data_IF_900164906750
#
_entry.id   IF_900164906750
#
_cell.length_a   1.000
_cell.length_b   1.000
_cell.length_c   1.000
_cell.angle_alpha   90.00
_cell.angle_beta   90.00
_cell.angle_gamma   90.00
#
_symmetry.space_group_name_H-M   'P 1'
#
loop_
_entity.id
_entity.type
_entity.pdbx_description
1 polymer ?
#
# COMPACT_ATOMS: atom_id res chain seq x y z
N UNK A 1 -5.67 4.45 50.63
CA UNK A 1 -4.44 5.24 51.24
C UNK A 1 -3.90 6.08 50.10
N UNK A 2 -3.97 7.20 49.81
CA UNK A 2 -3.12 7.86 48.78
C UNK A 2 -2.04 8.24 49.02
N UNK A 3 -1.62 7.71 47.60
CA UNK A 3 -0.15 8.39 47.03
C UNK A 3 -0.59 9.41 46.65
N UNK A 4 0.42 10.85 46.42
CA UNK A 4 0.06 12.16 45.75
C UNK A 4 1.32 11.96 44.63
N UNK A 5 1.26 12.04 43.53
CA UNK A 5 3.03 11.97 43.04
C UNK A 5 2.90 13.61 43.05
N UNK A 6 4.32 13.90 42.98
CA UNK A 6 4.86 14.89 43.25
C UNK A 6 6.03 15.28 42.18
N UNK A 7 5.27 16.89 41.74
CA UNK A 7 5.53 17.71 41.05
C UNK A 7 6.96 18.12 41.73
N UNK A 8 8.26 18.42 41.02
CA UNK A 8 9.27 19.17 40.83
C UNK A 8 9.51 20.21 39.84
N UNK A 9 9.46 21.53 40.41
CA UNK A 9 9.82 22.67 39.84
C UNK A 9 11.46 22.98 39.23
N UNK A 10 11.04 23.33 38.53
CA UNK A 10 12.66 23.73 37.65
C UNK A 10 12.85 25.39 37.81
N UNK A 11 14.52 25.61 38.79
CA UNK A 11 14.40 27.10 38.57
C UNK A 11 15.26 27.69 38.04
N UNK A 12 14.20 28.93 37.22
CA UNK A 12 15.50 29.81 36.19
C UNK A 12 16.34 30.38 37.13
N UNK A 13 17.63 30.89 36.77
CA UNK A 13 18.32 31.61 37.12
C UNK A 13 18.85 32.47 35.30
N UNK A 14 19.13 33.70 35.59
CA UNK A 14 19.18 35.13 36.19
C UNK A 14 20.21 36.03 35.43
N UNK A 15 19.23 37.09 35.36
CA UNK A 15 20.11 38.15 34.11
C UNK A 15 21.13 38.97 34.97
N UNK A 16 22.09 39.25 34.48
CA UNK A 16 23.08 40.28 35.03
C UNK A 16 23.62 41.32 33.60
N UNK A 17 23.18 42.20 33.56
CA UNK A 17 23.71 43.44 32.97
C UNK A 17 24.34 44.00 33.96
N UNK A 18 25.67 44.39 32.26
CA UNK A 18 27.11 45.17 33.29
C UNK A 18 27.40 45.74 31.73
N UNK A 19 27.33 46.92 31.03
CA UNK A 19 28.31 48.47 31.15
C UNK A 19 29.84 48.53 30.28
N UNK A 20 29.21 48.99 29.17
CA UNK A 20 30.58 49.81 29.16
C UNK A 20 31.46 50.79 29.87
N UNK A 21 32.31 51.44 29.93
CA UNK A 21 33.31 52.24 28.53
C UNK A 21 34.24 51.74 28.72
N UNK A 22 35.24 52.51 27.55
CA UNK A 22 36.89 52.50 27.37
C UNK A 22 37.13 52.83 26.10
N UNK A 23 36.88 54.38 26.16
CA UNK A 23 37.69 54.92 24.76
C UNK A 23 39.61 55.46 25.06
N UNK A 24 39.86 54.77 24.58
CA UNK A 24 41.34 55.42 23.90
C UNK A 24 41.84 55.85 22.95
N UNK A 25 42.31 56.88 22.95
CA UNK A 25 42.72 58.01 22.02
C UNK A 25 44.57 57.72 22.07
N UNK A 26 44.90 57.73 21.23
CA UNK A 26 46.54 57.87 21.08
C UNK A 26 47.18 58.22 19.96
N UNK A 27 47.38 58.89 19.03
CA UNK A 27 48.50 59.88 18.06
C UNK A 27 49.67 58.74 18.54
N UNK A 28 50.65 58.81 16.81
CA UNK A 28 51.84 59.44 16.68
C UNK A 28 51.68 58.85 15.74
N UNK A 29 52.16 59.85 14.43
CA UNK A 29 53.48 60.18 13.98
C UNK A 29 53.68 60.40 12.59
N UNK A 30 53.49 60.77 12.22
CA UNK A 30 54.03 60.51 10.53
C UNK A 30 55.44 60.58 10.19
N UNK A 31 55.55 59.85 9.72
CA UNK A 31 57.11 59.42 8.56
C UNK A 31 56.62 58.91 6.81
N UNK A 32 57.00 59.86 6.66
CA UNK A 32 57.00 59.44 5.02
C UNK A 32 58.29 59.00 4.42
N UNK A 33 57.92 57.97 4.32
CA UNK A 33 58.94 57.19 3.28
C UNK A 33 58.64 56.54 1.71
N UNK A 34 59.19 57.19 0.94
CA UNK A 34 58.56 56.78 -0.52
C UNK A 34 59.20 55.18 -0.61
N UNK A 35 58.02 54.47 -1.47
CA UNK A 35 58.57 53.01 -1.31
C UNK A 35 57.50 52.68 -2.85
N UNK A 36 57.92 52.72 -4.02
CA UNK A 36 57.52 51.90 -5.05
C UNK A 36 56.52 50.91 -5.32
N UNK A 37 55.54 51.65 -6.32
CA UNK A 37 54.27 50.39 -6.63
C UNK A 37 54.80 49.09 -6.86
N UNK A 38 54.98 48.39 -6.21
CA UNK A 38 54.56 46.91 -6.73
C UNK A 38 53.62 46.52 -8.18
N UNK A 39 53.92 46.50 -9.33
CA UNK A 39 53.07 46.01 -9.90
C UNK A 39 52.11 44.85 -10.19
N UNK A 40 50.57 45.70 -10.16
CA UNK A 40 49.39 44.55 -9.90
C UNK A 40 49.56 43.60 -10.53
N UNK A 41 49.84 42.16 -10.01
CA UNK A 41 49.32 41.38 -10.14
C UNK A 41 48.10 40.92 -11.05
N UNK A 42 47.51 40.63 -12.71
CA UNK A 42 46.17 40.21 -13.52
C UNK A 42 45.79 39.62 -12.25
N UNK A 43 44.24 39.83 -11.87
CA UNK A 43 43.45 39.26 -11.61
C UNK A 43 43.08 37.35 -11.82
N UNK A 44 43.01 37.01 -11.10
CA UNK A 44 43.39 35.08 -11.77
C UNK A 44 42.19 34.72 -12.63
N UNK A 45 42.35 34.13 -13.44
CA UNK A 45 40.58 33.49 -14.65
C UNK A 45 39.66 33.35 -13.50
N UNK A 46 38.65 34.03 -14.04
CA UNK A 46 37.25 33.77 -13.61
C UNK A 46 36.94 32.06 -13.69
N UNK A 47 37.21 31.40 -13.47
CA UNK A 47 36.11 30.02 -13.57
C UNK A 47 34.93 29.94 -13.40
N UNK A 48 34.49 30.34 -14.59
CA UNK A 48 32.99 30.32 -14.66
C UNK A 48 32.68 28.43 -14.45
N UNK A 49 31.82 28.12 -12.99
CA UNK A 49 31.20 26.77 -13.09
C UNK A 49 30.73 26.44 -14.07
N UNK A 50 30.44 25.21 -14.74
CA UNK A 50 29.88 24.77 -15.90
C UNK A 50 28.13 24.50 -15.59
N UNK A 51 27.61 25.59 -16.72
CA UNK A 51 26.11 25.86 -16.25
C UNK A 51 25.41 24.60 -15.85
N UNK A 52 24.33 24.14 -14.74
CA UNK A 52 23.96 22.40 -14.51
C UNK A 52 23.29 22.85 -15.81
N UNK A 53 23.12 21.41 -16.00
CA UNK A 53 22.08 20.61 -17.30
C UNK A 53 20.79 21.51 -17.19
N UNK A 54 20.50 21.48 -18.12
CA UNK A 54 19.13 22.37 -18.19
C UNK A 54 18.21 21.22 -17.89
N UNK A 55 17.18 21.17 -16.94
CA UNK A 55 16.03 20.60 -16.83
C UNK A 55 15.28 20.16 -18.07
N UNK A 56 14.96 18.72 -17.86
CA UNK A 56 14.27 18.05 -19.46
C UNK A 56 12.95 18.87 -19.41
N UNK A 57 12.75 19.20 -20.25
CA UNK A 57 11.39 19.91 -20.82
C UNK A 57 10.05 18.92 -20.34
N UNK A 58 8.51 19.89 -19.89
CA UNK A 58 7.68 18.59 -19.78
C UNK A 58 7.45 18.04 -21.17
N UNK A 59 7.71 18.27 -22.07
CA UNK A 59 7.78 17.80 -23.43
C UNK A 59 8.61 16.32 -24.09
N UNK A 60 9.75 17.29 -23.31
CA UNK A 60 10.88 15.91 -23.54
C UNK A 60 10.47 14.70 -22.26
N UNK A 61 10.01 15.01 -21.23
CA UNK A 61 9.26 13.95 -20.03
C UNK A 61 8.33 13.01 -20.62
N UNK A 62 7.83 13.74 -21.32
CA UNK A 62 6.53 13.37 -21.94
C UNK A 62 7.25 11.68 -23.18
N UNK A 63 7.94 12.57 -24.36
CA UNK A 63 8.18 11.89 -24.87
C UNK A 63 9.33 10.81 -24.61
N UNK A 64 10.01 10.78 -23.61
CA UNK A 64 10.85 9.76 -22.88
C UNK A 64 10.14 9.01 -22.87
N UNK A 65 8.88 9.03 -22.21
CA UNK A 65 7.45 7.98 -21.08
C UNK A 65 7.14 7.34 -22.06
N UNK A 66 6.72 8.21 -23.58
CA UNK A 66 5.78 6.91 -24.57
C UNK A 66 7.07 6.41 -25.52
N UNK A 67 8.28 6.53 -25.33
CA UNK A 67 9.58 6.06 -25.80
C UNK A 67 9.87 4.70 -25.12
N UNK A 68 9.83 4.93 -23.63
CA UNK A 68 10.27 3.58 -22.88
C UNK A 68 8.68 2.62 -22.85
N UNK A 69 7.65 3.52 -23.27
CA UNK A 69 6.35 2.85 -23.10
C UNK A 69 6.30 1.73 -24.67
N UNK A 70 6.76 2.03 -25.62
CA UNK A 70 6.77 1.58 -26.78
C UNK A 70 8.04 0.45 -26.74
N UNK A 71 9.18 1.05 -25.91
CA UNK A 71 10.48 -0.24 -26.03
C UNK A 71 9.51 -1.66 -25.17
N UNK A 72 9.07 -1.14 -24.10
CA UNK A 72 8.67 -2.42 -23.01
C UNK A 72 7.30 -3.16 -23.79
N UNK A 73 6.95 -2.31 -24.34
CA UNK A 73 5.11 -3.10 -25.60
C UNK A 73 5.95 -4.12 -26.45
N UNK A 74 7.57 -3.57 -27.12
CA UNK A 74 7.61 -4.34 -28.00
C UNK A 74 8.76 -5.73 -27.87
N UNK A 75 9.10 -5.48 -26.26
CA UNK A 75 9.88 -6.21 -25.82
C UNK A 75 8.71 -7.50 -24.70
N UNK A 76 7.54 -6.86 -25.25
CA UNK A 76 6.70 -7.88 -24.23
C UNK A 76 6.33 -8.56 -25.22
N UNK A 77 6.18 -8.49 -26.26
CA UNK A 77 5.34 -8.88 -27.22
C UNK A 77 6.28 -10.03 -28.44
N UNK A 78 7.30 -9.35 -28.02
CA UNK A 78 9.11 -10.10 -28.27
C UNK A 78 9.17 -11.52 -27.56
N UNK A 79 9.12 -11.26 -26.07
CA UNK A 79 8.83 -12.49 -25.52
C UNK A 79 7.89 -13.23 -25.41
N UNK A 80 6.76 -12.87 -25.49
CA UNK A 80 5.37 -13.74 -25.62
C UNK A 80 5.49 -14.47 -27.20
N UNK A 81 5.70 -14.03 -28.39
CA UNK A 81 5.68 -14.86 -29.52
C UNK A 81 7.16 -15.55 -29.58
N UNK A 82 8.11 -15.26 -28.75
CA UNK A 82 9.08 -16.38 -28.54
C UNK A 82 9.08 -17.78 -27.53
N UNK A 83 8.08 -17.35 -26.79
CA UNK A 83 8.33 -18.32 -25.78
C UNK A 83 9.05 -18.19 -24.59
N UNK A 84 10.26 -16.54 -24.32
CA UNK A 84 10.67 -16.69 -23.50
C UNK A 84 10.20 -15.86 -22.22
N UNK A 85 9.21 -16.32 -21.63
CA UNK A 85 8.80 -15.69 -20.30
C UNK A 85 8.21 -16.82 -19.57
N UNK A 86 8.77 -17.04 -18.28
CA UNK A 86 8.44 -17.86 -16.96
C UNK A 86 7.34 -17.71 -16.28
N UNK A 87 6.92 -18.38 -16.05
CA UNK A 87 5.47 -18.51 -15.02
C UNK A 87 5.74 -19.90 -14.26
N UNK A 88 5.86 -19.47 -13.08
CA UNK A 88 5.32 -19.83 -11.39
C UNK A 88 4.33 -20.90 -11.43
N UNK A 89 4.67 -21.83 -10.88
CA UNK A 89 3.77 -22.79 -10.59
C UNK A 89 2.21 -22.65 -10.27
N UNK A 90 2.01 -21.64 -9.49
CA UNK A 90 0.40 -20.95 -9.43
C UNK A 90 0.05 -20.48 -10.89
N UNK A 91 0.68 -20.50 -11.46
CA UNK A 91 0.35 -19.65 -12.77
C UNK A 91 1.16 -18.24 -13.25
N UNK A 92 2.01 -17.43 -11.93
CA UNK A 92 2.17 -16.11 -11.61
C UNK A 92 3.26 -15.70 -12.75
N UNK A 93 2.85 -14.77 -13.39
CA UNK A 93 3.48 -14.54 -14.65
C UNK A 93 3.95 -12.87 -14.54
N UNK A 94 4.99 -12.68 -13.72
CA UNK A 94 5.97 -11.60 -13.63
C UNK A 94 6.15 -10.43 -14.83
N UNK A 95 6.42 -10.75 -15.75
CA UNK A 95 6.74 -10.15 -16.86
C UNK A 95 5.05 -9.54 -17.80
N UNK A 96 3.94 -10.27 -17.16
CA UNK A 96 2.55 -9.69 -17.61
C UNK A 96 2.40 -8.97 -16.31
N UNK A 97 2.19 -9.30 -15.18
CA UNK A 97 1.84 -8.11 -14.57
C UNK A 97 2.65 -7.31 -13.85
N UNK A 98 3.93 -6.89 -14.77
CA UNK A 98 4.49 -5.42 -14.41
C UNK A 98 4.07 -4.82 -16.00
N UNK A 99 4.33 -5.32 -17.15
CA UNK A 99 4.30 -4.56 -18.17
C UNK A 99 2.20 -4.40 -19.02
N UNK A 100 1.55 -5.51 -18.04
CA UNK A 100 0.40 -5.25 -18.93
C UNK A 100 -0.89 -4.86 -17.57
N UNK A 101 -0.74 -5.42 -16.35
CA UNK A 101 -1.71 -5.55 -15.47
C UNK A 101 -1.40 -4.48 -14.42
N UNK A 102 -0.41 -4.19 -13.71
CA UNK A 102 -0.41 -2.95 -12.65
C UNK A 102 -0.43 -1.63 -13.84
N UNK A 103 0.26 -1.24 -15.13
CA UNK A 103 0.05 0.16 -15.70
C UNK A 103 -1.77 0.17 -15.91
N UNK A 104 -2.31 -1.10 -16.24
CA UNK A 104 -3.84 -0.84 -16.23
C UNK A 104 -4.45 -0.36 -14.92
N UNK A 105 -4.10 -0.84 -13.86
CA UNK A 105 -4.67 -0.28 -12.71
C UNK A 105 -3.84 0.44 -11.67
N UNK A 106 -3.27 1.43 -12.22
CA UNK A 106 -2.36 2.77 -11.84
C UNK A 106 -2.89 3.72 -12.19
N UNK A 107 -3.90 4.00 -13.07
CA UNK A 107 -4.34 4.99 -13.13
C UNK A 107 -5.67 5.14 -12.51
N UNK A 108 -6.21 3.96 -12.09
CA UNK A 108 -7.41 3.71 -11.61
C UNK A 108 -6.46 4.16 -9.72
N UNK A 109 -5.44 3.77 -9.52
CA UNK A 109 -5.34 3.73 -8.39
C UNK A 109 -4.64 5.16 -7.84
N UNK A 110 -3.87 5.61 -8.64
CA UNK A 110 -3.76 7.25 -8.65
C UNK A 110 -4.53 8.42 -8.85
N UNK A 111 -4.96 8.29 -10.33
CA UNK A 111 -6.39 9.23 -10.38
C UNK A 111 -7.65 9.24 -10.17
N UNK A 112 -8.21 8.29 -9.80
CA UNK A 112 -9.59 7.70 -9.78
C UNK A 112 -9.29 7.64 -8.37
N UNK A 113 -9.41 6.82 -7.61
CA UNK A 113 -9.48 6.62 -5.89
C UNK A 113 -8.17 7.77 -5.21
N UNK A 114 -6.98 7.75 -5.97
CA UNK A 114 -6.06 8.82 -5.22
C UNK A 114 -5.75 8.26 -4.30
N UNK A 115 -5.78 6.87 -4.12
CA UNK A 115 -5.06 5.91 -2.66
C UNK A 115 -3.94 6.48 -1.82
N UNK A 116 -4.25 6.80 -1.07
CA UNK A 116 -2.87 7.26 0.06
C UNK A 116 -2.74 5.81 0.65
N UNK A 117 -1.45 5.86 0.68
CA UNK A 117 -0.50 4.29 1.20
C UNK A 117 0.25 4.71 2.84
N UNK A 118 0.07 3.74 3.99
CA UNK A 118 0.91 4.11 4.89
C UNK A 118 1.40 2.69 5.61
N UNK A 119 2.58 2.61 6.46
CA UNK A 119 2.97 1.41 6.95
C UNK A 119 3.34 0.42 5.69
N UNK A 120 3.55 0.28 4.83
CA UNK A 120 4.14 -0.07 3.55
C UNK A 120 5.48 -0.88 4.37
N UNK A 121 6.14 -0.42 5.35
CA UNK A 121 7.38 -0.93 5.87
C UNK A 121 7.31 -1.76 7.08
N UNK A 122 6.21 -1.67 6.98
CA UNK A 122 5.37 -3.11 8.19
C UNK A 122 5.78 -4.31 7.40
N UNK A 123 5.68 -4.34 6.00
CA UNK A 123 5.58 -5.43 5.28
C UNK A 123 7.71 -5.87 5.26
N UNK A 124 7.74 -7.06 5.30
CA UNK A 124 9.70 -7.33 5.51
C UNK A 124 9.82 -7.22 3.87
N UNK A 125 11.46 -6.50 3.98
CA UNK A 125 11.87 -6.66 2.74
C UNK A 125 12.20 -8.17 1.87
N UNK A 126 12.45 -8.95 2.80
CA UNK A 126 12.50 -10.68 2.45
C UNK A 126 11.78 -11.42 3.28
N UNK A 127 11.25 -13.33 2.79
CA UNK A 127 11.00 -13.56 3.55
C UNK A 127 9.55 -13.96 3.50
N UNK A 128 8.42 -14.71 3.57
CA UNK A 128 7.06 -14.83 3.69
C UNK A 128 6.05 -13.93 4.38
N UNK A 129 5.35 -13.31 3.85
CA UNK A 129 4.40 -12.44 5.23
C UNK A 129 2.84 -12.53 4.68
N UNK A 130 1.98 -12.55 5.44
CA UNK A 130 0.29 -12.67 5.23
C UNK A 130 -0.10 -11.34 5.61
N UNK A 131 -0.59 -10.60 4.34
CA UNK A 131 -1.47 -9.85 4.92
C UNK A 131 -2.72 -10.00 4.69
N UNK A 132 -3.31 -9.11 5.65
CA UNK A 132 -4.61 -9.79 6.14
C UNK A 132 -5.55 -8.36 6.11
N UNK A 133 -6.61 -8.65 5.15
CA UNK A 133 -7.30 -6.80 5.16
C UNK A 133 -9.10 -7.19 5.24
N UNK A 134 -9.68 -5.96 5.60
CA UNK A 134 -11.01 -6.57 5.36
C UNK A 134 -11.21 -6.27 3.85
N UNK A 135 -12.57 -6.85 3.54
CA UNK A 135 -13.04 -6.99 2.43
C UNK A 135 -14.33 -6.12 1.77
N UNK A 136 -14.46 -5.66 0.95
CA UNK A 136 -15.86 -4.54 0.57
C UNK A 136 -15.82 -4.27 -0.70
N UNK A 137 -16.89 -3.26 -1.56
CA UNK A 137 -16.81 -3.06 -2.67
C UNK A 137 -17.58 -3.66 -3.70
N UNK A 138 -18.71 -5.09 -3.52
CA UNK A 138 -19.16 -5.83 -4.46
C UNK A 138 -18.57 -6.39 -5.43
N UNK A 139 -17.53 -6.13 -5.77
CA UNK A 139 -16.26 -6.44 -7.11
C UNK A 139 -15.29 -6.40 -6.16
N UNK A 140 -13.75 -7.04 -6.15
CA UNK A 140 -12.55 -7.02 -5.18
C UNK A 140 -11.68 -6.20 -6.31
N UNK A 141 -12.20 -5.02 -6.38
CA UNK A 141 -11.09 -3.58 -6.64
C UNK A 141 -10.48 -3.80 -5.20
N UNK A 142 -10.71 -3.64 -4.13
CA UNK A 142 -9.46 -3.52 -3.11
C UNK A 142 -8.40 -4.65 -3.07
N UNK A 143 -8.52 -5.87 -3.30
CA UNK A 143 -7.56 -6.52 -3.77
C UNK A 143 -6.33 -5.92 -4.65
N UNK A 144 -7.05 -5.73 -5.88
CA UNK A 144 -5.93 -4.86 -7.11
C UNK A 144 -5.60 -3.50 -6.60
N UNK A 145 -5.81 -3.00 -5.87
CA UNK A 145 -5.74 -1.61 -5.50
C UNK A 145 -4.16 -1.74 -4.25
N UNK A 146 -4.42 -2.98 -3.69
CA UNK A 146 -3.23 -3.68 -2.34
C UNK A 146 -2.37 -3.95 -3.22
N UNK A 147 -2.42 -4.53 -4.15
CA UNK A 147 -1.41 -5.14 -5.20
C UNK A 147 -0.80 -3.85 -5.79
N UNK A 148 -1.81 -3.09 -6.07
CA UNK A 148 -0.62 -1.78 -6.42
C UNK A 148 -0.14 -1.02 -5.62
N UNK A 149 -0.38 -0.81 -4.42
CA UNK A 149 0.02 -1.13 -3.23
C UNK A 149 1.43 -0.96 -2.47
N UNK A 150 1.71 -2.62 -2.71
CA UNK A 150 2.30 -3.09 -2.05
C UNK A 150 3.40 -3.01 -3.48
N UNK A 151 3.14 -3.61 -4.70
CA UNK A 151 4.52 -3.16 -5.46
C UNK A 151 4.69 -1.82 -5.64
N UNK A 152 4.17 -0.80 -5.68
CA UNK A 152 4.70 0.47 -6.21
C UNK A 152 5.39 1.41 -4.98
N UNK A 153 4.88 0.86 -3.96
CA UNK A 153 5.07 0.78 -2.55
C UNK A 153 6.28 0.63 -1.89
N UNK A 154 6.63 -0.91 -2.16
CA UNK A 154 7.30 -1.23 -1.21
C UNK A 154 8.73 -1.10 -1.54
N UNK A 155 9.97 -0.85 -0.97
CA UNK A 155 11.11 -0.59 -1.91
C UNK A 155 11.36 -1.38 -2.65
N UNK A 156 10.71 -2.94 -2.07
CA UNK A 156 11.83 -4.15 -3.03
C UNK A 156 10.54 -4.49 -3.91
N UNK A 157 9.64 -3.57 -4.02
CA UNK A 157 8.56 -4.08 -5.40
C UNK A 157 8.37 -5.65 -5.31
N UNK A 158 7.78 -5.85 -4.42
CA UNK A 158 7.52 -7.35 -3.75
C UNK A 158 5.73 -7.42 -4.51
N UNK A 159 6.01 -8.41 -5.38
CA UNK A 159 4.35 -9.02 -5.78
C UNK A 159 3.80 -9.00 -4.63
N UNK A 160 1.99 -9.24 -4.94
CA UNK A 160 1.29 -10.07 -3.73
C UNK A 160 0.54 -10.38 -4.17
N UNK A 161 0.80 -11.84 -3.72
CA UNK A 161 -0.24 -12.89 -3.95
C UNK A 161 -1.43 -12.97 -3.47
N UNK A 162 -2.17 -12.79 -3.97
CA UNK A 162 -3.67 -12.78 -3.84
C UNK A 162 -4.33 -14.46 -3.62
N UNK A 163 -4.66 -14.96 -2.59
CA UNK A 163 -5.34 -15.78 -2.20
C UNK A 163 -7.78 -15.61 -2.53
N UNK A 164 -7.48 -15.91 -3.46
CA UNK A 164 -8.85 -15.70 -4.12
C UNK A 164 -9.75 -16.89 -4.02
N UNK A 165 -11.42 -16.77 -3.99
CA UNK A 165 -12.08 -17.75 -3.67
C UNK A 165 -12.50 -18.49 -5.35
N UNK A 166 -12.47 -19.40 -5.30
CA UNK A 166 -13.15 -20.35 -6.65
C UNK A 166 -13.85 -20.06 -7.88
N UNK A 167 -14.40 -19.07 -7.40
CA UNK A 167 -15.44 -18.10 -8.32
C UNK A 167 -14.47 -17.28 -9.20
N UNK A 168 -13.47 -16.89 -8.56
CA UNK A 168 -12.39 -15.99 -9.85
C UNK A 168 -11.90 -16.62 -10.63
N UNK A 169 -11.54 -17.82 -10.48
CA UNK A 169 -10.94 -18.58 -11.60
C UNK A 169 -11.90 -19.49 -12.71
N UNK A 170 -13.18 -19.64 -12.09
CA UNK A 170 -14.53 -20.13 -12.41
C UNK A 170 -14.46 -19.29 -14.06
N UNK A 171 -14.93 -17.77 -13.86
CA UNK A 171 -14.72 -17.15 -14.73
C UNK A 171 -13.99 -17.09 -15.78
N UNK A 172 -14.64 -17.24 -17.26
CA UNK A 172 -13.81 -16.99 -18.32
C UNK A 172 -13.37 -15.87 -18.51
N UNK A 173 -12.05 -15.74 -19.08
CA UNK A 173 -11.00 -15.00 -19.42
C UNK A 173 -10.53 -14.35 -17.78
N UNK A 174 -11.33 -14.17 -16.73
CA UNK A 174 -10.88 -13.23 -15.43
C UNK A 174 -10.45 -14.71 -14.75
N UNK A 175 -10.15 -15.67 -14.78
CA UNK A 175 -9.26 -16.83 -14.15
C UNK A 175 -7.73 -16.80 -14.83
N UNK A 176 -7.91 -17.37 -16.22
CA UNK A 176 -6.51 -16.53 -17.08
C UNK A 176 -5.72 -15.27 -16.31
N UNK A 177 -6.34 -14.41 -16.62
CA UNK A 177 -5.60 -13.01 -15.90
C UNK A 177 -5.43 -13.09 -14.70
N UNK A 178 -6.14 -13.69 -13.92
CA UNK A 178 -6.22 -13.57 -12.27
C UNK A 178 -5.30 -14.70 -11.94
N UNK A 179 -4.53 -15.73 -12.49
CA UNK A 179 -3.36 -16.37 -12.32
C UNK A 179 -2.06 -15.61 -12.98
N UNK A 180 -2.12 -14.95 -14.18
CA UNK A 180 -0.89 -14.22 -14.53
C UNK A 180 -0.65 -13.15 -13.73
N UNK A 181 -1.50 -12.50 -12.94
CA UNK A 181 -1.79 -11.41 -12.15
C UNK A 181 -1.14 -11.81 -10.63
N UNK A 182 -0.96 -13.36 -10.57
CA UNK A 182 -0.23 -13.47 -9.11
C UNK A 182 -1.33 -13.90 -8.23
N UNK A 183 -2.75 -14.32 -8.40
CA UNK A 183 -3.75 -14.31 -7.91
C UNK A 183 -3.90 -16.07 -7.69
N UNK A 184 -3.86 -16.99 -6.73
CA UNK A 184 -3.74 -17.89 -6.52
C UNK A 184 -5.13 -19.05 -5.42
N UNK A 185 -5.59 -20.19 -5.63
CA UNK A 185 -6.76 -20.38 -4.78
C UNK A 185 -6.70 -20.03 -3.23
N UNK A 186 -7.92 -19.44 -2.80
CA UNK A 186 -7.54 -19.61 -1.04
C UNK A 186 -7.25 -20.92 -0.56
N UNK A 187 -6.61 -21.94 -0.75
CA UNK A 187 -6.55 -23.20 0.17
C UNK A 187 -5.73 -23.27 0.81
N UNK A 188 -5.60 -23.58 2.03
CA UNK A 188 -4.40 -23.90 3.21
C UNK A 188 -3.01 -24.53 2.85
N UNK A 189 -2.96 -25.18 1.69
CA UNK A 189 -1.47 -26.38 1.11
C UNK A 189 -0.98 -24.74 0.55
N UNK A 190 -1.69 -24.05 -0.41
CA UNK A 190 -1.30 -23.27 -1.43
C UNK A 190 -0.94 -21.78 -0.69
N UNK A 191 -1.53 -21.65 0.18
CA UNK A 191 -0.96 -20.30 1.33
C UNK A 191 0.03 -20.57 2.05
N UNK A 192 0.52 -21.97 2.99
CA UNK A 192 1.80 -22.40 3.44
C UNK A 192 2.80 -22.56 2.11
N UNK A 193 2.32 -22.76 0.92
CA UNK A 193 3.82 -23.33 -0.16
C UNK A 193 3.77 -22.06 0.12
N UNK A 194 2.91 -20.95 -0.58
CA UNK A 194 3.76 -19.15 -0.73
C UNK A 194 4.30 -19.08 0.27
N UNK A 195 3.72 -18.94 1.71
CA UNK A 195 4.90 -18.12 2.76
C UNK A 195 5.91 -18.99 2.98
N UNK A 196 6.24 -20.35 2.83
CA UNK A 196 7.56 -21.32 2.97
C UNK A 196 8.21 -20.57 1.90
N UNK A 197 8.17 -20.23 0.79
CA UNK A 197 8.95 -20.06 -0.72
C UNK A 197 8.90 -18.36 -0.67
N UNK A 198 8.83 -17.64 0.55
CA UNK A 198 8.77 -16.31 0.88
C UNK A 198 8.20 -15.49 0.49
N UNK A 199 6.92 -15.43 -0.06
CA UNK A 199 6.24 -14.80 -0.92
C UNK A 199 5.59 -14.15 0.21
N UNK A 200 4.75 -13.41 -0.54
CA UNK A 200 3.44 -12.06 0.42
C UNK A 200 2.71 -12.30 -0.03
N UNK A 201 1.68 -13.08 1.00
CA UNK A 201 0.37 -13.44 0.68
C UNK A 201 -0.47 -12.67 1.43
N UNK A 202 -1.90 -12.70 0.44
CA UNK A 202 -2.83 -11.80 0.96
C UNK A 202 -3.89 -12.67 1.35
N UNK A 203 -4.80 -12.44 1.97
CA UNK A 203 -6.49 -12.95 2.61
C UNK A 203 -7.13 -11.81 3.02
N UNK A 204 -8.19 -11.73 2.23
CA UNK A 204 -9.54 -11.44 3.06
C UNK A 204 -10.66 -11.86 3.73
N UNK A 205 -10.28 -12.53 5.11
CA UNK A 205 -11.30 -13.77 5.31
C UNK A 205 -12.93 -13.03 5.70
N UNK A 206 -13.18 -12.39 5.75
CA UNK A 206 -15.04 -11.94 5.21
C UNK A 206 -15.11 -12.95 4.61
N UNK A 207 -14.45 -12.89 3.14
CA UNK A 207 -14.72 -13.75 2.21
C UNK A 207 -16.27 -12.77 1.33
N UNK A 208 -16.93 -13.49 0.76
CA UNK A 208 -18.41 -13.50 -0.20
C UNK A 208 -19.19 -12.10 1.32
N UNK A 209 -19.22 -12.44 2.46
CA UNK A 209 -19.81 -11.55 3.14
C UNK A 209 -19.19 -10.50 3.46
N UNK A 210 -17.90 -10.25 3.47
CA UNK A 210 -17.78 -8.82 3.98
C UNK A 210 -17.68 -8.00 2.01
N UNK A 211 -17.87 -8.83 1.21
CA UNK A 211 -17.92 -8.13 -0.67
C UNK A 211 -19.24 -8.01 -0.31
N UNK A 212 -19.62 -8.56 -0.19
CA UNK A 212 -21.68 -8.52 -0.45
C UNK A 212 -22.20 -7.97 1.00
N UNK A 213 -21.93 -7.52 1.61
CA UNK A 213 -22.46 -6.47 2.46
C UNK A 213 -23.04 -5.05 2.35
N UNK A 214 -24.17 -4.68 2.89
CA UNK A 214 -25.28 -4.01 2.83
C UNK A 214 -24.35 -3.06 2.93
N UNK A 215 -24.44 -1.16 2.05
CA UNK A 215 -23.90 -0.19 2.49
C UNK A 215 -24.32 0.36 4.24
N UNK A 216 -25.37 0.05 4.85
CA UNK A 216 -25.65 0.80 6.07
C UNK A 216 -24.85 -0.11 6.66
N UNK A 217 -24.26 -1.07 6.65
CA UNK A 217 -23.09 -1.87 7.46
C UNK A 217 -21.51 -1.76 6.92
N UNK A 218 -20.93 -0.53 6.44
CA UNK A 218 -20.12 -0.57 5.66
C UNK A 218 -19.14 -0.11 6.85
N UNK A 219 -17.42 -0.46 6.79
CA UNK A 219 -16.94 -0.53 7.95
C UNK A 219 -17.16 -1.21 9.19
N UNK A 220 -17.90 -2.04 9.18
CA UNK A 220 -18.35 -2.98 10.37
C UNK A 220 -18.27 -4.41 9.85
N UNK A 221 -16.41 -5.00 10.54
CA UNK A 221 -16.38 -5.95 9.85
C UNK A 221 -17.06 -7.42 10.29
N UNK A 222 -17.41 -8.02 8.85
CA UNK A 222 -18.17 -9.42 9.16
C UNK A 222 -17.12 -10.10 9.95
N UNK A 223 -17.83 -11.44 10.29
CA UNK A 223 -17.20 -12.36 10.87
C UNK A 223 -15.68 -13.74 10.04
N UNK A 224 -14.49 -13.29 10.51
CA UNK A 224 -13.23 -13.57 10.12
C UNK A 224 -13.55 -15.36 9.70
N UNK A 225 -13.24 -15.84 8.83
CA UNK A 225 -13.35 -17.35 8.79
C UNK A 225 -12.64 -18.06 10.15
N UNK A 226 -12.54 -19.46 9.84
CA UNK A 226 -12.11 -20.49 11.16
C UNK A 226 -10.88 -20.63 11.26
N UNK A 227 -9.75 -19.33 11.34
CA UNK A 227 -8.58 -18.92 11.33
C UNK A 227 -7.97 -20.20 10.75
N UNK A 228 -8.05 -20.03 9.32
CA UNK A 228 -7.03 -21.09 8.76
C UNK A 228 -6.04 -20.45 8.35
N UNK A 229 -6.28 -19.11 7.86
CA UNK A 229 -5.16 -18.51 7.78
C UNK A 229 -4.16 -18.11 8.76
N UNK A 230 -4.62 -18.05 10.40
CA UNK A 230 -3.65 -18.05 11.52
C UNK A 230 -2.71 -19.40 10.89
N UNK A 231 -3.82 -20.64 11.16
CA UNK A 231 -2.63 -21.71 11.23
C UNK A 231 -1.55 -21.39 10.16
N UNK A 232 -1.89 -21.35 8.64
CA UNK A 232 -1.37 -21.10 7.80
C UNK A 232 0.28 -20.27 7.93
N UNK A 233 -0.18 -19.06 8.76
CA UNK A 233 0.88 -18.30 9.51
C UNK A 233 1.68 -19.10 10.18
N UNK A 234 1.43 -19.53 11.17
CA UNK A 234 1.89 -20.07 12.42
C UNK A 234 2.39 -21.32 12.26
N UNK A 235 2.55 -21.96 11.26
CA UNK A 235 2.78 -23.23 10.55
C UNK A 235 4.28 -22.37 9.76
N UNK A 236 4.15 -22.18 9.18
CA UNK A 236 4.92 -21.31 8.51
C UNK A 236 5.97 -19.91 9.27
N UNK A 237 5.46 -19.33 10.27
CA UNK A 237 5.95 -18.21 11.45
C UNK A 237 6.27 -16.91 10.41
N UNK A 238 4.96 -17.27 9.65
CA UNK A 238 5.63 -16.09 8.55
C UNK A 238 4.59 -14.92 9.29
N UNK A 239 4.77 -13.50 9.42
CA UNK A 239 4.43 -12.74 10.36
C UNK A 239 2.61 -12.70 9.51
N UNK A 240 2.39 -12.05 10.56
CA UNK A 240 0.57 -11.56 10.02
C UNK A 240 0.46 -9.72 10.03
N UNK A 241 0.48 -9.30 8.96
CA UNK A 241 -0.18 -7.91 8.63
C UNK A 241 -1.06 -7.55 8.47
N UNK A 242 -2.07 -6.81 9.48
CA UNK A 242 -3.22 -6.26 9.38
C UNK A 242 -3.36 -5.27 8.12
N UNK A 243 -3.97 -5.43 7.83
CA UNK A 243 -4.17 -3.95 6.38
C UNK A 243 -5.67 -3.84 6.65
N UNK A 244 -5.56 -2.34 6.83
CA UNK A 244 -6.81 -1.65 6.49
C UNK A 244 -7.37 -0.61 5.48
N UNK A 245 -8.43 -0.84 5.06
CA UNK A 245 -8.96 -0.02 3.79
C UNK A 245 -9.74 0.15 3.42
N UNK A 246 -9.47 1.90 3.60
CA UNK A 246 -11.20 2.78 3.64
C UNK A 246 -11.21 3.79 2.37
N UNK A 247 -12.47 3.29 1.83
CA UNK A 247 -12.78 4.08 0.36
C UNK A 247 -13.41 3.09 -0.59
N UNK A 248 -13.25 1.76 -0.25
CA UNK A 248 -13.55 0.50 -0.81
C UNK A 248 -14.68 0.13 -0.98
N UNK A 249 -15.49 0.84 0.49
CA UNK A 249 -17.17 0.03 0.83
C UNK A 249 -18.30 1.39 0.14
N UNK A 250 -17.38 2.59 -0.58
CA UNK A 250 -18.14 3.41 -1.45
C UNK A 250 -18.06 3.03 -2.87
N UNK A 251 -17.56 2.38 -3.48
CA UNK A 251 -17.38 2.43 -5.14
C UNK A 251 -18.83 1.95 -5.58
N UNK A 252 -19.33 1.09 -4.74
CA UNK A 252 -20.56 0.51 -5.32
C UNK A 252 -21.66 0.52 -4.13
N UNK A 253 -22.03 1.63 -3.75
CA UNK A 253 -23.14 0.94 -2.14
C UNK A 253 -24.22 -0.09 -2.71
N UNK A 254 -24.25 -0.89 -2.19
CA UNK A 254 -25.19 -1.70 -2.10
C UNK A 254 -26.28 -1.49 -1.22
N UNK A 255 -27.42 -1.13 -1.73
CA UNK A 255 -28.56 -1.17 -1.19
C UNK A 255 -29.75 -2.03 -1.45
N UNK A 256 -30.02 -2.81 -2.16
CA UNK A 256 -30.42 -4.71 -2.28
C UNK A 256 -29.68 -5.58 -3.14
N UNK A 257 -30.19 -6.54 -3.02
CA UNK A 257 -29.58 -8.25 -3.71
C UNK A 257 -31.07 -8.37 -4.51
N UNK A 258 -31.14 -8.68 -5.15
CA UNK A 258 -31.54 -9.61 -6.55
C UNK A 258 -31.51 -11.26 -6.06
N UNK A 259 -31.67 -12.14 -4.95
CA UNK A 259 -31.01 -13.44 -4.15
C UNK A 259 -31.72 -14.54 -5.10
N UNK A 260 -32.83 -14.42 -6.19
CA UNK A 260 -33.37 -15.04 -7.00
C UNK A 260 -32.73 -15.35 -8.39
N UNK A 261 -32.07 -13.94 -8.81
CA UNK A 261 -31.26 -13.81 -10.09
C UNK A 261 -29.88 -14.54 -9.97
N UNK A 262 -29.68 -14.10 -8.35
CA UNK A 262 -28.18 -14.66 -7.85
C UNK A 262 -28.02 -16.49 -8.01
N UNK A 263 -28.90 -17.08 -8.10
CA UNK A 263 -29.24 -18.00 -7.59
C UNK A 263 -29.33 -18.77 -8.95
N UNK A 264 -29.93 -17.98 -9.54
CA UNK A 264 -30.26 -18.63 -10.93
C UNK A 264 -28.64 -18.32 -11.63
N UNK A 265 -28.27 -17.80 -11.60
CA UNK A 265 -26.66 -17.11 -12.31
C UNK A 265 -25.18 -17.57 -11.49
N UNK A 266 -25.44 -18.85 -10.46
CA UNK A 266 -24.67 -19.58 -9.99
C UNK A 266 -24.12 -18.42 -8.59
N UNK A 267 -24.42 -17.50 -8.52
CA UNK A 267 -23.41 -16.26 -7.75
C UNK A 267 -24.30 -16.19 -6.50
N UNK A 268 -23.04 -15.89 -5.77
CA UNK A 268 -23.23 -15.75 -4.18
C UNK A 268 -24.26 -14.70 -3.46
N UNK A 269 -24.33 -13.72 -4.71
CA UNK A 269 -25.40 -12.33 -4.62
C UNK A 269 -26.09 -11.62 -5.71
N UNK A 270 -26.51 -11.08 -5.98
CA UNK A 270 -26.37 -10.04 -7.65
C UNK A 270 -27.07 -8.54 -7.28
N UNK A 271 -25.85 -7.68 -6.97
CA UNK A 271 -25.79 -6.31 -6.21
C UNK A 271 -26.98 -5.73 -6.86
N UNK A 272 -27.66 -5.03 -6.16
CA UNK A 272 -28.49 -3.95 -6.35
C UNK A 272 -27.44 -2.86 -5.85
N UNK A 273 -27.14 -1.76 -6.74
CA UNK A 273 -26.47 -0.30 -6.54
C UNK A 273 -27.19 1.15 -7.09
N UNK A 274 -27.18 2.24 -6.80
CA UNK A 274 -27.82 3.45 -7.79
C UNK A 274 -27.80 3.30 -8.85
N UNK A 275 -26.47 2.75 -9.21
CA UNK A 275 -26.30 3.06 -10.88
C UNK A 275 -26.30 1.12 -11.39
N UNK A 276 -26.36 0.24 -10.25
CA UNK A 276 -26.31 -0.89 -11.24
C UNK A 276 -27.65 -1.74 -10.89
N UNK A 277 -28.51 -2.25 -11.41
CA UNK A 277 -28.71 -2.51 -12.51
C UNK A 277 -29.33 -1.93 -13.83
N UNK A 278 -29.75 -0.78 -13.30
CA UNK A 278 -29.99 0.80 -14.01
C UNK A 278 -29.43 1.61 -15.15
N UNK A 279 -28.08 1.34 -15.13
CA UNK A 279 -27.52 1.72 -16.57
C UNK A 279 -26.59 0.59 -16.84
N UNK A 280 -26.83 -0.56 -16.74
CA UNK A 280 -26.29 -1.33 -17.47
C UNK A 280 -24.99 -1.64 -17.38
N UNK A 281 -23.82 -1.92 -17.80
CA UNK A 281 -22.77 -2.19 -17.74
C UNK A 281 -21.67 -0.43 -17.45
N UNK A 282 -22.52 0.18 -17.29
CA UNK A 282 -22.32 1.63 -16.80
C UNK A 282 -21.99 1.86 -15.63
N UNK A 283 -23.33 0.82 -15.10
CA UNK A 283 -23.25 0.71 -13.77
C UNK A 283 -22.11 0.08 -12.99
N UNK A 284 -21.23 -0.35 -13.16
CA UNK A 284 -19.78 -1.10 -12.98
C UNK A 284 -18.67 -0.57 -13.21
N UNK A 285 -18.94 0.94 -13.76
CA UNK A 285 -17.83 2.48 -13.30
C UNK A 285 -17.53 2.56 -11.82
N UNK A 286 -17.08 2.33 -10.99
CA UNK A 286 -17.04 2.57 -9.77
C UNK A 286 -16.55 4.13 -9.32
N UNK A 287 -17.59 4.18 -7.99
CA UNK A 287 -17.50 6.13 -7.52
C UNK A 287 -16.13 6.36 -7.17
N UNK A 288 -15.51 7.29 -7.68
CA UNK A 288 -14.79 7.74 -7.67
C UNK A 288 -14.04 7.98 -5.79
N UNK A 289 -14.14 7.48 -4.72
CA UNK A 289 -13.74 7.80 -3.02
C UNK A 289 -12.35 7.58 -2.98
N UNK A 290 -11.81 8.63 -2.46
CA UNK A 290 -10.75 8.68 -1.83
C UNK A 290 -10.11 7.70 -1.15
N UNK A 291 -9.56 6.87 -1.20
CA UNK A 291 -9.02 5.66 -0.51
C UNK A 291 -7.62 5.82 0.17
N UNK A 292 -8.07 5.28 1.59
CA UNK A 292 -7.04 5.15 2.58
C UNK A 292 -6.29 3.43 2.83
N UNK A 293 -5.13 2.69 2.40
CA UNK A 293 -4.67 1.71 2.59
C UNK A 293 -3.14 1.97 3.58
N UNK A 294 -3.55 1.75 4.61
CA UNK A 294 -2.70 1.61 5.96
C UNK A 294 -2.60 -0.16 6.55
N UNK A 295 -0.96 -0.65 6.36
CA UNK A 295 -0.32 -1.79 6.97
C UNK A 295 0.05 -1.25 8.17
N UNK A 296 -1.00 -1.80 9.56
CA UNK A 296 -0.09 -2.40 10.64
C UNK A 296 0.62 -2.89 10.40
N UNK A 297 1.12 -3.16 12.67
CA UNK A 297 2.27 -3.63 12.70
C UNK A 297 2.29 -5.48 12.89
N UNK A 298 3.17 -5.69 12.24
CA UNK A 298 3.43 -6.89 12.15
C UNK A 298 3.07 -7.70 13.23
N UNK A 299 2.25 -8.91 13.24
CA UNK A 299 1.41 -9.87 14.64
C UNK A 299 2.43 -11.06 14.06
N UNK A 300 3.38 -11.28 15.01
CA UNK A 300 4.81 -12.46 14.83
C UNK A 300 4.23 -13.56 15.35
N UNK A 301 4.30 -14.60 14.46
CA UNK A 301 3.82 -16.04 14.36
C UNK A 301 4.84 -16.79 14.50
N UNK A 302 6.23 -16.89 14.72
CA UNK A 302 7.19 -17.39 14.71
C UNK A 302 7.44 -18.08 16.51
N UNK A 303 6.95 -17.12 17.16
CA UNK A 303 7.05 -17.38 18.85
C UNK A 303 6.08 -18.47 19.62
N UNK A 304 5.25 -19.43 18.31
CA UNK A 304 3.77 -20.15 18.69
C UNK A 304 4.70 -21.40 18.31
N UNK A 305 4.03 -22.65 19.08
CA UNK A 305 4.70 -23.77 19.38
C UNK A 305 3.63 -24.50 17.92
N UNK A 306 4.45 -25.89 17.34
CA UNK A 306 3.79 -26.59 16.16
C UNK A 306 2.45 -26.87 16.09
N UNK A 307 2.11 -26.72 17.77
CA UNK A 307 0.66 -27.25 18.39
C UNK A 307 -0.33 -26.45 18.13
N UNK A 308 0.26 -24.92 18.44
CA UNK A 308 -1.08 -23.93 18.25
C UNK A 308 -1.73 -23.51 17.01
N UNK A 309 -0.63 -24.08 16.12
CA UNK A 309 -1.89 -24.22 14.70
C UNK A 309 -2.76 -25.11 14.33
N UNK A 310 -3.13 -25.98 15.42
CA UNK A 310 -4.33 -26.71 15.27
C UNK A 310 -4.97 -26.49 16.45
N UNK A 311 -4.84 -25.98 17.31
CA UNK A 311 -5.25 -25.84 18.71
C UNK A 311 -6.89 -24.53 17.99
N UNK A 312 -7.86 -24.47 18.50
CA UNK A 312 -9.33 -24.06 17.95
C UNK A 312 -8.93 -22.49 18.38
N UNK A 313 -8.80 -22.25 19.99
CA UNK A 313 -8.64 -21.61 21.13
C UNK A 313 -7.75 -20.52 21.06
N UNK A 314 -6.18 -21.03 20.62
CA UNK A 314 -5.18 -20.15 19.75
C UNK A 314 -5.48 -19.33 18.42
N UNK A 315 -6.04 -20.32 17.73
CA UNK A 315 -6.53 -19.55 16.01
C UNK A 315 -8.16 -18.88 16.31
N UNK A 316 -8.67 -18.79 17.23
CA UNK A 316 -9.74 -17.84 17.37
C UNK A 316 -8.71 -16.41 18.05
N UNK A 317 -8.38 -16.98 19.21
CA UNK A 317 -7.73 -15.47 19.76
C UNK A 317 -6.71 -14.77 18.90
N UNK A 318 -6.14 -15.31 18.00
CA UNK A 318 -5.45 -14.38 17.27
C UNK A 318 -6.06 -13.85 16.22
N UNK A 319 -6.97 -14.90 15.71
CA UNK A 319 -8.25 -14.21 14.58
C UNK A 319 -8.60 -13.00 15.03
N UNK A 320 -9.34 -13.28 16.27
CA UNK A 320 -9.83 -12.07 16.90
C UNK A 320 -9.08 -10.80 17.08
N UNK A 321 -7.95 -10.49 17.53
CA UNK A 321 -6.48 -9.65 18.06
C UNK A 321 -6.64 -9.27 16.09
N UNK A 322 -6.60 -9.99 15.22
CA UNK A 322 -6.08 -9.26 13.84
C UNK A 322 -7.54 -8.38 13.32
N UNK A 323 -8.68 -9.05 13.77
CA UNK A 323 -9.89 -8.43 13.14
C UNK A 323 -10.22 -7.52 14.21
N UNK A 324 -9.43 -7.12 15.40
CA UNK A 324 -10.08 -6.25 15.73
C UNK A 324 -8.74 -4.97 15.60
N UNK A 325 -7.64 -5.60 15.63
CA UNK A 325 -6.56 -4.47 15.09
C UNK A 325 -7.07 -3.82 13.73
N UNK A 326 -7.69 -4.47 12.76
CA UNK A 326 -7.89 -3.95 11.45
C UNK A 326 -9.26 -3.16 12.06
N UNK A 327 -10.35 -3.22 12.67
CA UNK A 327 -11.43 -2.44 12.85
C UNK A 327 -11.32 -1.28 13.47
N UNK A 328 -10.25 -1.12 14.56
CA UNK A 328 -9.57 0.21 15.31
C UNK A 328 -8.89 1.08 14.10
N UNK A 329 -8.38 0.16 13.40
CA UNK A 329 -7.91 1.01 12.64
C UNK A 329 -8.64 1.57 11.28
N UNK A 330 -9.12 0.53 11.27
CA UNK A 330 -10.45 1.71 10.09
C UNK A 330 -11.42 2.21 10.57
N UNK A 331 -11.50 2.62 12.02
CA UNK A 331 -12.11 3.82 12.49
C UNK A 331 -11.19 4.53 12.57
N UNK A 332 -10.16 4.68 13.14
CA UNK A 332 -9.12 5.91 13.42
C UNK A 332 -9.07 6.62 11.96
N UNK A 333 -9.00 6.23 10.77
CA UNK A 333 -8.91 6.48 9.41
C UNK A 333 -10.06 7.09 9.37
N UNK A 334 -11.18 6.43 9.01
CA UNK A 334 -12.80 7.40 9.07
C UNK A 334 -12.62 8.18 10.00
N UNK A 335 -11.87 8.66 11.11
CA UNK A 335 -12.39 9.81 11.91
C UNK A 335 -11.20 10.87 10.94
N UNK A 336 -10.06 10.17 10.73
CA UNK A 336 -9.54 10.95 9.72
C UNK A 336 -9.49 11.88 8.54
N UNK A 337 -10.99 10.94 7.75
CA UNK A 337 -11.78 11.32 6.59
C UNK A 337 -12.38 12.35 6.73
N UNK A 338 -11.96 13.72 6.11
CA UNK A 338 -13.20 14.74 6.03
C UNK A 338 -14.36 14.62 5.10
N UNK A 339 -14.20 13.76 3.86
CA UNK A 339 -15.48 13.84 2.82
C UNK A 339 -14.34 12.32 2.21
N UNK A 340 -15.76 11.91 1.25
CA UNK A 340 -15.86 10.68 1.15
C UNK A 340 -15.12 10.48 -0.62
N UNK A 341 -15.05 12.00 -0.95
CA UNK A 341 -14.64 11.69 -2.02
C UNK A 341 -13.38 12.78 -2.40
N UNK A 342 -13.18 13.54 -1.39
CA UNK A 342 -12.23 14.42 -1.59
C UNK A 342 -11.19 14.02 -0.43
N UNK A 343 -11.20 13.22 0.34
CA UNK A 343 -10.65 12.93 1.80
C UNK A 343 -10.47 13.65 2.96
#
# INVERSE_FOLDING_TARGET
MNEVAKVIPLRGTGATRGTAPGRWKSQYSREQSESRHPSAMPPPPVVIPPEPPAEPSSVDVVRQAVADQIVSTAEFLRKRLSGDYQVDDFGYDPHFAENVWLPILRPLFDKWFRVEVSGIENIPATGGALVVANHAGVIPIDALMTSVAVHDHHPRHRPLRMLAADLAFELPVVGGIARKAGHTLACHPDAIRLLQEGQVAAVFPEGYKGIGKPFSERYKLQRFGRGGFVSAAMRTGAPIIPCSIVGSEEIYPKIGDLGTLARLLGMPYFPVTPLFPHLGPLGLVPLPSKWYIEFGKPIVTDTFDASAADDPMELFEVTDHVRETIQQTLYRLLARRRNVFLG
#
